data_IF_905651525393
#
_entry.id   IF_905651525393
#
_cell.length_a   1.000
_cell.length_b   1.000
_cell.length_c   1.000
_cell.angle_alpha   90.00
_cell.angle_beta   90.00
_cell.angle_gamma   90.00
#
_symmetry.space_group_name_H-M   'P 1'
#
loop_
_entity.id
_entity.type
_entity.pdbx_description
1 polymer ?
#
# COMPACT_ATOMS: atom_id res chain seq x y z
N UNK A 1 -8.57 18.00 -16.77
CA UNK A 1 -9.97 17.93 -16.31
C UNK A 1 -10.01 18.64 -14.95
N UNK A 2 -11.05 19.36 -14.57
CA UNK A 2 -11.10 19.54 -13.10
C UNK A 2 -11.69 18.06 -12.22
N UNK A 3 -11.37 17.92 -11.32
CA UNK A 3 -11.92 16.66 -10.49
C UNK A 3 -13.06 17.04 -10.31
N UNK A 4 -13.75 15.84 -10.59
CA UNK A 4 -15.12 15.44 -10.04
C UNK A 4 -15.55 16.12 -9.17
N UNK A 5 -16.74 16.22 -8.45
CA UNK A 5 -17.10 16.60 -7.03
C UNK A 5 -17.61 15.48 -6.28
N UNK A 6 -17.75 14.92 -7.04
CA UNK A 6 -18.32 13.28 -6.63
C UNK A 6 -17.94 12.72 -6.55
N UNK A 7 -16.41 12.52 -7.10
CA UNK A 7 -15.43 11.26 -7.10
C UNK A 7 -14.38 11.85 -5.32
N UNK A 8 -14.63 13.79 -5.37
CA UNK A 8 -13.90 13.73 -4.12
C UNK A 8 -14.89 13.55 -2.83
N UNK A 9 -16.26 13.56 -2.92
CA UNK A 9 -17.13 13.07 -1.59
C UNK A 9 -17.13 11.89 -1.34
N UNK A 10 -16.91 10.62 -2.45
CA UNK A 10 -16.98 9.21 -2.37
C UNK A 10 -15.55 9.25 -1.30
N UNK A 11 -14.75 9.77 -1.84
CA UNK A 11 -12.94 9.39 -1.16
C UNK A 11 -13.26 10.42 0.39
N UNK A 12 -14.22 11.26 0.49
CA UNK A 12 -14.47 11.91 1.88
C UNK A 12 -15.02 10.95 3.07
N UNK A 13 -16.16 10.40 2.20
CA UNK A 13 -16.54 9.43 2.86
C UNK A 13 -16.46 8.08 3.40
N UNK A 14 -15.46 7.54 2.37
CA UNK A 14 -14.39 6.71 2.70
C UNK A 14 -13.54 6.87 4.30
N UNK A 15 -12.90 8.20 3.70
CA UNK A 15 -12.02 8.02 4.64
C UNK A 15 -12.45 8.79 6.33
N UNK A 16 -13.60 9.36 6.46
CA UNK A 16 -14.69 9.64 7.75
C UNK A 16 -15.11 8.06 7.68
N UNK A 17 -15.58 7.44 7.45
CA UNK A 17 -15.53 6.11 7.69
C UNK A 17 -14.44 5.52 8.55
N UNK A 18 -13.57 5.30 7.60
CA UNK A 18 -12.17 4.41 8.40
C UNK A 18 -11.78 5.63 9.64
N UNK A 19 -11.69 7.03 9.44
CA UNK A 19 -11.42 7.51 10.73
C UNK A 19 -12.60 7.47 12.24
N UNK A 20 -13.98 7.00 11.92
CA UNK A 20 -14.80 6.63 12.87
C UNK A 20 -14.13 5.07 13.87
N UNK A 21 -13.52 4.19 13.00
CA UNK A 21 -13.55 2.95 13.08
C UNK A 21 -12.18 3.04 13.73
N UNK A 22 -11.39 3.29 13.26
CA UNK A 22 -9.68 4.17 13.23
C UNK A 22 -9.15 5.38 14.08
N UNK A 23 -9.28 5.11 15.51
CA UNK A 23 -8.86 6.52 15.99
C UNK A 23 -7.71 6.70 16.28
N UNK A 24 -7.11 8.00 15.64
CA UNK A 24 -5.74 9.14 15.78
C UNK A 24 -4.96 8.16 14.77
N UNK A 25 -5.33 8.13 13.66
CA UNK A 25 -4.35 7.51 12.87
C UNK A 25 -4.80 7.71 11.49
N UNK A 26 -5.23 9.81 10.98
CA UNK A 26 -6.11 10.08 10.32
C UNK A 26 -4.88 10.15 8.86
N UNK A 27 -3.69 10.17 9.34
CA UNK A 27 -2.59 10.43 8.20
C UNK A 27 -2.30 9.03 7.48
N UNK A 28 -2.00 7.90 8.53
CA UNK A 28 -1.79 6.65 7.88
C UNK A 28 -3.09 6.31 7.24
N UNK A 29 -4.19 6.57 7.19
CA UNK A 29 -5.44 6.22 6.86
C UNK A 29 -5.71 6.86 5.45
N UNK A 30 -5.18 8.18 5.33
CA UNK A 30 -4.90 9.09 4.14
C UNK A 30 -3.39 8.59 2.71
N UNK A 31 -2.86 7.74 3.62
CA UNK A 31 -1.78 6.81 2.87
C UNK A 31 -1.97 5.61 2.52
N UNK A 32 -3.26 4.98 3.25
CA UNK A 32 -3.71 3.76 2.76
C UNK A 32 -4.85 4.06 1.77
N UNK A 33 -5.70 5.40 1.84
CA UNK A 33 -6.32 5.39 0.97
C UNK A 33 -5.70 5.83 -0.60
N UNK A 34 -4.41 6.66 -0.17
CA UNK A 34 -3.20 6.73 -1.17
C UNK A 34 -2.96 5.89 -2.07
N UNK A 35 -2.61 4.72 -1.66
CA UNK A 35 -2.33 3.51 -2.01
C UNK A 35 -3.30 2.67 -3.19
N UNK A 36 -4.58 2.61 -2.01
CA UNK A 36 -5.66 2.16 -2.94
C UNK A 36 -6.04 3.13 -4.22
N UNK A 37 -6.49 4.31 -4.62
CA UNK A 37 -6.36 5.27 -5.33
C UNK A 37 -5.18 4.92 -6.16
N UNK A 38 -4.41 5.05 -5.76
CA UNK A 38 -3.54 4.93 -6.74
C UNK A 38 -2.94 3.38 -7.76
N UNK A 39 -3.96 2.54 -7.54
CA UNK A 39 -4.21 1.44 -7.88
C UNK A 39 -2.67 0.19 -7.13
N UNK A 40 -1.84 0.61 -6.01
CA UNK A 40 -0.82 0.26 -5.49
C UNK A 40 -0.87 -0.66 -4.92
N UNK A 41 -0.38 -1.29 -3.87
CA UNK A 41 -0.31 -1.98 -3.13
C UNK A 41 0.55 -1.83 -1.69
N UNK A 42 0.17 -2.27 -0.28
CA UNK A 42 0.75 -1.34 0.79
C UNK A 42 1.18 -2.34 1.81
N UNK A 43 2.66 -2.13 2.18
CA UNK A 43 3.53 -3.19 2.96
C UNK A 43 2.66 -2.23 4.84
N UNK A 44 2.38 -3.10 5.76
CA UNK A 44 2.37 -2.39 7.13
C UNK A 44 3.50 -3.30 8.08
N UNK A 45 4.46 -2.84 8.22
CA UNK A 45 5.60 -3.04 9.23
C UNK A 45 5.05 -2.23 10.73
N UNK A 46 4.80 -2.71 11.60
CA UNK A 46 4.31 -2.61 12.55
C UNK A 46 4.46 -3.72 13.45
N UNK A 47 4.38 -3.74 14.97
CA UNK A 47 4.02 -4.66 16.25
C UNK A 47 2.87 -4.86 16.13
N UNK A 48 2.39 -6.56 16.43
CA UNK A 48 1.01 -7.17 17.00
C UNK A 48 -0.04 -6.09 17.77
N UNK A 49 -1.53 -5.78 17.20
CA UNK A 49 -1.99 -5.57 18.14
C UNK A 49 -2.58 -3.93 17.75
N UNK A 50 -1.90 -2.96 16.61
CA UNK A 50 -2.01 -2.40 16.74
C UNK A 50 -3.61 -1.58 15.38
N UNK A 51 -4.46 -2.18 15.36
CA UNK A 51 -5.36 -2.40 14.52
C UNK A 51 -5.33 -2.41 13.02
N UNK A 52 -4.37 -3.36 12.43
CA UNK A 52 -3.91 -3.20 11.08
C UNK A 52 -5.54 -4.23 10.52
N UNK A 53 -5.67 -5.11 10.99
CA UNK A 53 -6.68 -5.90 10.26
C UNK A 53 -8.19 -5.12 10.22
N UNK A 54 -8.31 -4.54 11.36
CA UNK A 54 -9.65 -3.83 11.39
C UNK A 54 -9.36 -2.45 10.57
N UNK A 55 -8.32 -1.69 10.56
CA UNK A 55 -8.26 -0.99 9.04
C UNK A 55 -8.58 -1.37 7.93
N UNK A 56 -8.25 -2.35 7.36
CA UNK A 56 -7.82 -2.95 6.21
C UNK A 56 -9.88 -3.69 5.60
N UNK A 57 -9.84 -3.88 6.60
CA UNK A 57 -11.57 -5.08 6.83
C UNK A 57 -12.55 -3.78 6.68
N UNK A 58 -12.17 -2.36 7.55
CA UNK A 58 -12.67 -1.08 7.39
C UNK A 58 -13.16 -0.82 6.45
N UNK A 59 -11.77 -0.36 5.36
CA UNK A 59 -11.37 0.20 3.78
C UNK A 59 -12.14 -0.91 2.94
N UNK A 60 -12.06 -2.52 2.98
CA UNK A 60 -12.75 -3.01 2.26
C UNK A 60 -14.40 -2.86 2.04
N UNK A 61 -14.83 -2.65 3.64
CA UNK A 61 -16.23 -2.53 3.87
C UNK A 61 -17.14 -1.39 3.47
N UNK A 62 -16.42 -0.41 3.34
CA UNK A 62 -16.56 1.38 3.10
C UNK A 62 -16.56 1.24 1.50
N UNK A 63 -16.04 0.75 0.82
CA UNK A 63 -16.30 0.31 -0.61
C UNK A 63 -16.99 -0.98 -1.32
N UNK A 64 -17.76 -1.52 -0.25
CA UNK A 64 -18.39 -2.86 -0.75
C UNK A 64 -17.50 -3.95 -1.42
N UNK A 65 -16.29 -4.05 -1.15
CA UNK A 65 -15.72 -4.45 -1.70
C UNK A 65 -15.29 -5.92 -0.93
N UNK A 66 -15.50 -6.93 -2.01
CA UNK A 66 -14.36 -8.38 -1.24
C UNK A 66 -13.52 -7.99 -0.46
N UNK A 67 -13.45 -9.10 0.81
CA UNK A 67 -12.32 -8.94 1.54
C UNK A 67 -12.09 -10.40 2.05
N UNK A 68 -10.68 -10.87 1.75
CA UNK A 68 -10.16 -12.36 2.20
C UNK A 68 -9.03 -11.90 2.68
N UNK A 69 -8.48 -12.65 3.85
CA UNK A 69 -7.26 -13.04 5.04
C UNK A 69 -6.47 -13.74 4.25
N UNK A 70 -5.11 -14.52 4.68
CA UNK A 70 -4.38 -14.92 4.46
C UNK A 70 -3.55 -14.61 5.69
N UNK A 71 -3.71 -16.13 6.94
CA UNK A 71 -2.27 -16.07 7.97
C UNK A 71 -0.99 -16.70 7.25
N UNK A 72 0.03 -16.05 7.33
CA UNK A 72 0.74 -16.89 6.59
C UNK A 72 1.72 -17.14 7.95
N UNK A 73 2.17 -18.14 7.29
CA UNK A 73 3.01 -19.42 8.13
C UNK A 73 3.88 -20.61 7.21
N UNK A 74 4.77 -20.86 7.56
CA UNK A 74 6.01 -22.04 6.94
C UNK A 74 5.04 -22.76 6.09
N UNK A 75 3.78 -23.69 6.80
CA UNK A 75 3.26 -24.68 5.89
C UNK A 75 2.40 -24.24 4.38
N UNK A 76 2.28 -22.48 4.62
CA UNK A 76 1.12 -22.53 3.63
C UNK A 76 1.82 -22.42 2.52
N UNK A 77 1.02 -23.24 1.51
CA UNK A 77 1.42 -23.53 -0.17
C UNK A 77 1.20 -21.88 -0.77
N UNK A 78 2.12 -22.03 -2.08
CA UNK A 78 1.39 -20.81 -3.40
C UNK A 78 0.15 -21.59 -3.50
N UNK A 79 -0.43 -22.81 -4.10
CA UNK A 79 -1.81 -23.13 -4.16
C UNK A 79 -2.70 -23.07 -3.18
N UNK A 80 -2.71 -22.73 -1.93
CA UNK A 80 -3.31 -22.55 -0.95
C UNK A 80 -3.75 -20.66 -0.79
N UNK A 81 -2.93 -20.15 -1.62
CA UNK A 81 -3.50 -18.73 -2.04
C UNK A 81 -3.86 -18.67 -3.27
N UNK A 82 -3.43 -19.45 -4.36
CA UNK A 82 -4.05 -19.13 -6.41
C UNK A 82 -5.00 -19.52 -6.45
N UNK A 83 -5.30 -20.88 -5.60
CA UNK A 83 -6.23 -21.80 -5.71
C UNK A 83 -6.01 -22.90 -6.85
N UNK A 84 -6.80 -23.64 -7.04
CA UNK A 84 -6.28 -25.35 -7.58
C UNK A 84 -7.54 -25.79 -8.66
N UNK A 85 -6.77 -26.47 -8.94
CA UNK A 85 -8.22 -27.50 -9.88
C UNK A 85 -8.49 -28.63 -9.45
N UNK A 86 -9.56 -28.98 -8.87
CA UNK A 86 -10.21 -29.96 -8.41
C UNK A 86 -10.80 -31.39 -9.67
N UNK A 87 -10.42 -32.18 -9.92
CA UNK A 87 -11.14 -33.15 -10.27
C UNK A 87 -12.41 -33.49 -10.19
N UNK A 88 -13.68 -33.06 -10.93
CA UNK A 88 -15.13 -33.43 -10.40
C UNK A 88 -15.43 -34.78 -11.30
N UNK A 89 -15.60 -36.11 -10.19
CA UNK A 89 -15.39 -37.60 -10.81
C UNK A 89 -17.27 -37.93 -11.88
N UNK A 90 -18.30 -37.00 -11.30
CA UNK A 90 -19.40 -37.37 -12.11
C UNK A 90 -19.52 -36.38 -13.29
N UNK A 91 -18.29 -35.48 -13.67
CA UNK A 91 -18.12 -34.76 -14.84
C UNK A 91 -16.95 -35.11 -15.93
N UNK A 92 -16.54 -35.24 -14.96
CA UNK A 92 -14.62 -36.32 -15.49
C UNK A 92 -14.20 -35.22 -15.88
N UNK A 93 -14.43 -33.63 -15.26
CA UNK A 93 -13.28 -32.46 -15.76
C UNK A 93 -12.92 -31.59 -14.59
N UNK A 94 -11.94 -30.98 -14.67
CA UNK A 94 -11.33 -30.08 -13.51
C UNK A 94 -11.88 -29.11 -13.61
N UNK A 95 -12.35 -28.59 -12.39
CA UNK A 95 -13.31 -27.07 -11.75
C UNK A 95 -11.98 -26.10 -11.47
N UNK A 96 -11.66 -25.08 -11.87
CA UNK A 96 -10.61 -23.80 -11.17
C UNK A 96 -11.60 -23.75 -9.89
N UNK A 97 -10.81 -24.11 -8.34
CA UNK A 97 -11.18 -23.54 -6.99
C UNK A 97 -10.52 -22.36 -6.39
N UNK A 98 -10.88 -21.29 -6.81
CA UNK A 98 -10.63 -20.04 -6.46
C UNK A 98 -9.94 -19.40 -5.01
N UNK A 99 -9.07 -19.56 -5.27
CA UNK A 99 -8.27 -19.20 -3.54
C UNK A 99 -8.10 -18.20 -2.98
N UNK A 100 -8.19 -17.55 -1.89
CA UNK A 100 -8.38 -16.14 -1.97
C UNK A 100 -8.25 -15.08 -2.02
N UNK A 101 -7.01 -15.18 -3.35
CA UNK A 101 -6.36 -13.84 -4.21
C UNK A 101 -7.45 -13.24 -5.00
N UNK A 102 -8.53 -14.20 -5.11
CA UNK A 102 -9.50 -13.85 -5.94
C UNK A 102 -10.67 -13.00 -5.25
N UNK A 103 -9.87 -11.71 -4.86
CA UNK A 103 -11.10 -10.98 -3.99
C UNK A 103 -10.42 -9.26 -4.60
N UNK A 104 -11.02 -8.59 -4.06
CA UNK A 104 -10.50 -6.98 -4.23
C UNK A 104 -9.76 -6.42 -3.28
N UNK A 105 -9.74 -7.02 -1.71
CA UNK A 105 -8.21 -6.89 -0.72
C UNK A 105 -8.02 -8.01 -0.54
N UNK A 106 -7.19 -8.11 -0.02
CA UNK A 106 -6.52 -9.59 0.27
C UNK A 106 -5.10 -8.83 1.12
N UNK A 107 -5.49 -8.98 2.60
CA UNK A 107 -4.39 -8.87 3.93
C UNK A 107 -3.94 -10.45 3.34
N UNK A 108 -2.15 -10.21 3.34
CA UNK A 108 -1.08 -11.32 3.45
C UNK A 108 -1.07 -10.78 5.42
N UNK A 109 -1.39 -11.53 6.09
CA UNK A 109 -0.99 -11.12 7.33
C UNK A 109 0.24 -11.76 8.01
N UNK A 110 1.56 -11.30 7.93
CA UNK A 110 2.75 -11.94 8.48
C UNK A 110 3.19 -12.30 7.50
N UNK A 111 3.80 -12.00 6.53
CA UNK A 111 4.27 -11.85 4.94
C UNK A 111 5.36 -13.12 5.23
N UNK A 112 6.16 -11.87 6.22
CA UNK A 112 7.36 -12.78 6.14
C UNK A 112 7.88 -14.11 7.16
N UNK A 113 6.69 -14.66 7.38
CA UNK A 113 6.71 -15.80 8.07
C UNK A 113 6.45 -17.03 6.71
N UNK A 114 5.97 -16.61 5.92
CA UNK A 114 5.61 -17.56 4.42
C UNK A 114 6.90 -17.96 3.92
N UNK A 115 6.67 -18.88 3.06
CA UNK A 115 8.50 -19.41 2.40
C UNK A 115 8.14 -18.65 1.78
N UNK A 116 9.67 -18.66 1.03
CA UNK A 116 9.99 -17.41 -0.20
C UNK A 116 9.08 -18.18 -1.71
N UNK A 117 8.62 -19.17 -1.45
CA UNK A 117 7.70 -19.56 -2.91
C UNK A 117 6.57 -19.11 -2.72
N UNK A 118 5.78 -19.42 -1.51
CA UNK A 118 4.39 -18.74 -1.23
C UNK A 118 4.96 -17.24 -1.05
N UNK A 119 5.54 -16.35 -0.86
CA UNK A 119 5.90 -14.83 -0.90
C UNK A 119 6.07 -14.29 -2.59
N UNK A 120 6.93 -15.26 -3.04
CA UNK A 120 6.88 -15.05 -4.74
C UNK A 120 5.24 -15.01 -5.24
N UNK A 121 4.91 -16.84 -5.49
CA UNK A 121 3.19 -16.57 -5.40
C UNK A 121 2.34 -15.47 -5.44
N UNK A 122 2.09 -14.58 -4.02
CA UNK A 122 1.54 -13.40 -3.62
C UNK A 122 2.03 -12.56 -4.61
N UNK A 123 3.77 -11.95 -4.52
CA UNK A 123 3.48 -11.24 -5.32
C UNK A 123 3.71 -11.07 -7.20
N UNK A 124 3.68 -12.11 -7.58
CA UNK A 124 3.65 -12.78 -8.87
C UNK A 124 2.16 -12.02 -9.54
N UNK A 125 1.32 -12.50 -8.31
CA UNK A 125 -0.73 -12.04 -8.42
C UNK A 125 -0.56 -10.57 -8.38
N UNK A 126 0.17 -10.10 -7.34
CA UNK A 126 0.07 -8.55 -7.69
C UNK A 126 0.46 -7.32 -8.60
N UNK A 127 1.35 -8.31 -9.53
CA UNK A 127 1.91 -7.76 -10.65
C UNK A 127 1.13 -7.84 -12.04
N UNK A 128 0.98 -9.01 -12.24
CA UNK A 128 0.17 -9.94 -13.20
C UNK A 128 -1.83 -9.16 -12.96
N UNK A 129 -1.72 -9.33 -11.72
CA UNK A 129 -3.46 -9.18 -11.60
C UNK A 129 -3.93 -10.38 -11.96
N UNK A 130 -3.42 -11.58 -12.26
CA UNK A 130 -4.03 -12.44 -12.26
C UNK A 130 -3.14 -13.91 -11.86
N UNK A 131 -3.69 -15.28 -11.98
CA UNK A 131 -3.47 -16.28 -11.61
C UNK A 131 -3.58 -17.35 -12.56
N UNK A 132 -2.06 -18.10 -12.85
CA UNK A 132 -2.18 -19.12 -14.02
C UNK A 132 -2.14 -20.45 -13.17
N UNK A 133 -3.72 -21.55 -13.22
CA UNK A 133 -3.39 -23.10 -13.03
C UNK A 133 -3.90 -23.47 -13.86
N UNK A 134 -3.01 -24.52 -14.03
CA UNK A 134 -2.76 -25.65 -14.98
C UNK A 134 -2.88 -25.14 -16.25
N UNK A 135 -2.25 -24.02 -16.91
CA UNK A 135 -2.19 -23.52 -18.30
C UNK A 135 -3.63 -22.75 -18.60
N UNK A 136 -4.36 -22.66 -17.49
CA UNK A 136 -5.62 -21.32 -17.33
C UNK A 136 -5.78 -19.99 -16.89
N UNK A 137 -5.81 -18.63 -17.51
CA UNK A 137 -5.35 -17.52 -16.68
C UNK A 137 -6.54 -17.04 -16.25
N UNK A 138 -6.56 -16.66 -14.89
CA UNK A 138 -7.82 -16.56 -14.20
C UNK A 138 -7.48 -14.96 -13.73
N UNK A 139 -8.33 -13.79 -14.34
CA UNK A 139 -8.36 -12.62 -13.81
C UNK A 139 -8.29 -12.31 -12.10
N UNK A 140 -7.54 -11.34 -11.78
CA UNK A 140 -8.61 -11.00 -10.54
C UNK A 140 -9.46 -9.72 -10.41
N UNK A 141 -10.78 -9.63 -9.51
CA UNK A 141 -11.28 -8.57 -9.80
C UNK A 141 -10.61 -7.28 -9.70
N UNK A 142 -11.16 -6.42 -10.53
CA UNK A 142 -10.87 -4.89 -10.32
C UNK A 142 -11.73 -3.85 -9.40
N UNK A 143 -11.10 -3.22 -9.30
CA UNK A 143 -9.78 -3.24 -8.45
C UNK A 143 -9.05 -4.24 -7.75
N UNK A 144 -7.63 -4.41 -7.32
CA UNK A 144 -7.22 -5.43 -6.46
C UNK A 144 -6.32 -4.54 -6.09
N UNK A 145 -6.09 -4.73 -4.59
CA UNK A 145 -5.07 -4.21 -3.65
C UNK A 145 -4.87 -5.58 -3.10
N UNK A 146 -3.46 -5.65 -2.66
CA UNK A 146 -2.62 -6.66 -1.49
C UNK A 146 -2.13 -5.41 -0.73
N UNK A 147 -2.57 -6.03 0.74
CA UNK A 147 -2.23 -4.79 2.46
C UNK A 147 -1.29 -6.29 2.62
N UNK A 148 -0.18 -5.71 2.87
CA UNK A 148 0.70 -7.10 3.38
C UNK A 148 1.51 -7.07 4.66
N UNK A 149 1.37 -7.25 5.94
CA UNK A 149 1.86 -6.57 7.49
C UNK A 149 3.26 -7.93 7.59
N UNK A 150 3.90 -7.16 8.38
CA UNK A 150 5.08 -7.58 8.56
C UNK A 150 5.44 -7.38 9.98
N UNK A 151 5.96 -7.79 11.14
CA UNK A 151 6.82 -7.89 12.33
C UNK A 151 7.74 -7.77 12.29
N UNK A 152 8.81 -6.49 12.24
CA UNK A 152 10.16 -6.34 12.43
C UNK A 152 10.66 -6.82 13.74
N UNK A 153 9.99 -7.42 14.55
CA UNK A 153 10.84 -8.11 15.83
C UNK A 153 10.80 -9.54 15.65
N UNK A 154 10.16 -10.11 15.43
CA UNK A 154 10.14 -11.36 14.60
C UNK A 154 11.07 -11.97 13.60
N UNK A 155 12.87 -12.37 14.55
CA UNK A 155 13.18 -12.98 13.46
C UNK A 155 13.86 -14.72 13.42
N UNK A 156 12.89 -15.26 14.57
CA UNK A 156 12.97 -16.85 13.92
C UNK A 156 11.72 -17.49 13.48
N UNK A 157 12.57 -18.06 12.43
CA UNK A 157 11.30 -18.37 11.54
C UNK A 157 10.65 -17.68 10.58
N UNK A 158 11.56 -17.16 10.05
CA UNK A 158 10.88 -15.73 9.19
C UNK A 158 12.36 -15.42 7.74
N UNK A 159 11.53 -15.79 6.69
CA UNK A 159 12.11 -14.99 5.69
C UNK A 159 11.89 -13.90 5.38
N UNK A 160 12.88 -13.45 5.45
CA UNK A 160 12.50 -11.38 4.74
C UNK A 160 12.38 -11.34 3.48
N UNK A 161 11.72 -10.18 2.86
CA UNK A 161 11.48 -9.53 1.64
C UNK A 161 12.37 -9.58 1.01
N UNK A 162 13.10 -10.21 -0.22
CA UNK A 162 14.65 -9.62 -1.03
C UNK A 162 14.07 -8.20 -1.28
N UNK A 163 14.79 -7.12 -1.36
CA UNK A 163 14.75 -5.81 -1.71
C UNK A 163 13.74 -5.80 -3.79
N UNK A 164 14.07 -6.96 -4.25
CA UNK A 164 13.08 -6.49 -5.64
C UNK A 164 11.87 -6.54 -5.23
N UNK A 165 11.43 -7.48 -4.06
CA UNK A 165 10.29 -7.65 -3.99
C UNK A 165 9.40 -6.64 -2.79
N UNK A 166 10.12 -5.89 -2.44
CA UNK A 166 9.67 -4.47 -1.45
C UNK A 166 9.47 -3.65 -2.75
N UNK A 167 10.48 -3.66 -3.44
CA UNK A 167 9.78 -2.57 -4.67
C UNK A 167 8.91 -2.59 -5.15
N UNK A 168 7.77 -3.80 -4.93
CA UNK A 168 6.44 -4.28 -5.82
C UNK A 168 6.10 -3.49 -5.17
N UNK A 169 5.82 -2.77 -3.41
CA UNK A 169 4.72 -1.63 -2.80
C UNK A 169 5.38 -0.86 -3.10
N UNK A 170 3.88 -0.54 -3.42
CA UNK A 170 4.02 1.05 -3.32
C UNK A 170 4.25 2.37 -2.26
N UNK A 171 3.66 1.95 -1.13
CA UNK A 171 3.73 2.24 -0.07
C UNK A 171 4.46 1.64 1.28
N UNK A 172 4.98 1.89 2.20
CA UNK A 172 5.60 0.81 3.53
C UNK A 172 5.12 2.09 4.78
N UNK A 173 4.00 1.62 5.40
CA UNK A 173 4.11 2.85 6.76
C UNK A 173 3.45 1.77 7.87
N UNK A 174 4.01 2.62 9.17
CA UNK A 174 3.25 1.35 10.53
C UNK A 174 2.55 2.82 11.26
N UNK A 175 1.44 2.28 11.58
CA UNK A 175 0.44 2.63 12.65
C UNK A 175 0.78 3.05 13.54
N UNK A 176 1.85 2.55 14.61
CA UNK A 176 2.44 2.29 15.72
C UNK A 176 1.13 2.51 16.95
N UNK A 177 1.72 2.66 18.03
CA UNK A 177 0.76 2.69 19.13
C UNK A 177 -0.30 3.95 19.00
N UNK A 178 -1.46 4.20 19.33
CA UNK A 178 -2.04 5.24 19.53
C UNK A 178 -1.76 6.19 21.25
N UNK A 179 -1.66 7.74 20.78
CA UNK A 179 -1.43 8.31 22.15
C UNK A 179 -2.56 7.94 23.35
N UNK A 180 -1.62 8.28 24.35
CA UNK A 180 -2.71 8.19 25.61
C UNK A 180 -4.35 8.40 25.65
N UNK A 181 -4.80 9.90 25.28
CA UNK A 181 -6.05 10.07 24.66
C UNK A 181 -6.94 9.59 24.27
N UNK A 182 -6.32 8.94 22.98
CA UNK A 182 -7.00 7.86 21.78
C UNK A 182 -6.97 6.50 22.41
N UNK A 183 -5.91 6.36 22.99
CA UNK A 183 -5.88 4.56 24.11
C UNK A 183 -7.28 4.92 24.83
N UNK A 184 -7.52 5.55 25.62
CA UNK A 184 -8.57 6.01 27.09
C UNK A 184 -9.48 5.78 26.11
N UNK A 185 -9.59 6.68 25.09
CA UNK A 185 -11.09 6.66 23.98
C UNK A 185 -11.64 5.71 23.70
N UNK A 186 -10.58 4.83 23.10
CA UNK A 186 -10.59 2.97 22.56
C UNK A 186 -11.39 2.29 23.69
N UNK A 187 -10.39 2.54 24.98
CA UNK A 187 -11.09 1.39 25.75
C UNK A 187 -13.02 2.40 26.56
N UNK A 188 -13.01 3.18 26.35
CA UNK A 188 -14.56 3.96 26.61
C UNK A 188 -15.38 3.07 25.53
N UNK A 189 -14.85 3.07 24.57
CA UNK A 189 -15.97 3.29 22.89
C UNK A 189 -15.68 1.21 22.73
N UNK A 190 -14.90 0.66 23.30
CA UNK A 190 -14.95 -0.90 23.22
C UNK A 190 -15.83 -2.05 24.05
N UNK A 191 -16.74 -1.33 24.72
CA UNK A 191 -17.86 -1.84 25.58
C UNK A 191 -19.53 -2.12 24.31
N UNK A 192 -18.85 -1.08 23.12
CA UNK A 192 -19.98 -1.17 22.07
C UNK A 192 -19.83 -2.49 21.18
N UNK A 193 -19.19 -3.20 20.97
CA UNK A 193 -18.70 -3.92 20.16
C UNK A 193 -17.79 -3.96 19.02
N UNK A 194 -17.51 -4.46 18.10
CA UNK A 194 -16.18 -3.85 17.22
C UNK A 194 -16.40 -3.06 15.89
N UNK A 195 -15.69 -1.51 15.99
CA UNK A 195 -16.99 -0.71 15.56
C UNK A 195 -17.02 -1.24 13.66
N UNK A 196 -15.77 -1.35 13.17
CA UNK A 196 -15.59 -2.10 11.64
C UNK A 196 -16.78 -2.95 11.45
N UNK A 197 -17.63 -3.58 12.21
CA UNK A 197 -18.63 -4.57 12.10
C UNK A 197 -20.04 -3.62 11.56
N UNK A 198 -20.31 -2.62 12.12
CA UNK A 198 -21.13 -1.28 12.06
C UNK A 198 -20.72 -0.44 10.86
N UNK A 199 -20.27 -0.66 10.12
CA UNK A 199 -19.80 0.45 9.03
C UNK A 199 -20.73 0.06 7.89
N UNK A 200 -21.18 0.88 7.57
CA UNK A 200 -22.07 0.49 6.08
C UNK A 200 -21.03 1.08 5.06
N UNK A 201 -21.60 0.41 3.23
CA UNK A 201 -20.67 0.65 2.42
C UNK A 201 -21.39 2.43 1.57
N UNK A 202 -20.28 3.23 1.60
CA UNK A 202 -20.32 4.60 1.37
C UNK A 202 -20.24 4.69 -0.47
N UNK A 203 -19.49 3.45 -0.98
CA UNK A 203 -19.21 3.31 -2.44
C UNK A 203 -18.92 2.26 -2.75
N UNK A 204 -19.27 1.78 -4.01
CA UNK A 204 -18.99 0.54 -4.58
C UNK A 204 -17.47 0.41 -5.70
N UNK A 205 -17.05 -1.12 -5.60
CA UNK A 205 -15.71 -1.24 -6.21
C UNK A 205 -15.46 -0.48 -8.10
N UNK A 206 -16.71 -0.50 -8.15
CA UNK A 206 -16.65 0.22 -9.98
C UNK A 206 -16.19 1.78 -9.89
N UNK A 207 -16.58 2.67 -8.91
CA UNK A 207 -16.67 3.83 -8.37
C UNK A 207 -15.09 3.93 -8.27
N UNK A 208 -14.32 3.25 -7.70
CA UNK A 208 -13.08 3.32 -7.14
C UNK A 208 -12.52 3.18 -8.43
N UNK A 209 -12.55 2.19 -9.36
CA UNK A 209 -11.83 2.27 -10.54
C UNK A 209 -12.01 3.10 -11.60
N UNK A 210 -13.41 3.94 -11.30
CA UNK A 210 -13.58 5.52 -12.04
C UNK A 210 -12.44 6.63 -11.46
N UNK A 211 -12.52 6.56 -9.99
CA UNK A 211 -11.51 7.38 -9.40
C UNK A 211 -9.90 7.43 -9.48
N UNK A 212 -9.74 6.15 -9.87
CA UNK A 212 -8.41 5.59 -10.58
C UNK A 212 -7.91 6.07 -11.51
N UNK A 213 -9.06 5.78 -12.70
CA UNK A 213 -8.80 6.50 -13.96
C UNK A 213 -8.71 8.06 -13.84
N UNK A 214 -9.58 8.81 -13.25
CA UNK A 214 -9.77 10.19 -13.17
C UNK A 214 -8.30 10.18 -12.14
N UNK A 215 -7.69 9.92 -11.45
CA UNK A 215 -6.27 10.42 -10.94
C UNK A 215 -5.63 10.14 -11.82
N UNK A 216 -5.37 9.65 -12.49
CA UNK A 216 -4.26 9.57 -13.78
C UNK A 216 -3.84 10.57 -14.72
N UNK A 217 -5.26 11.48 -15.00
CA UNK A 217 -5.16 12.64 -15.31
C UNK A 217 -4.73 13.89 -14.64
N UNK A 218 -4.99 13.84 -13.19
CA UNK A 218 -3.92 15.06 -12.25
C UNK A 218 -2.94 15.54 -12.75
N UNK A 219 -2.91 16.67 -13.02
CA UNK A 219 -1.91 17.79 -13.79
C UNK A 219 -0.16 17.26 -12.61
N UNK A 220 0.77 17.34 -13.44
CA UNK A 220 1.80 17.43 -12.81
C UNK A 220 2.79 18.39 -13.66
N UNK A 221 3.13 19.18 -13.00
CA UNK A 221 4.20 20.22 -13.70
C UNK A 221 5.60 19.57 -13.99
N UNK A 222 5.85 19.96 -14.83
CA UNK A 222 7.62 19.11 -15.48
C UNK A 222 8.51 19.65 -14.60
N UNK A 223 8.61 20.93 -13.43
CA UNK A 223 9.16 20.88 -12.24
C UNK A 223 9.09 20.44 -11.42
N UNK A 224 7.86 20.18 -11.15
CA UNK A 224 7.73 18.72 -9.92
C UNK A 224 7.83 17.79 -10.58
N UNK A 225 7.79 17.19 -11.63
CA UNK A 225 8.42 16.02 -12.01
C UNK A 225 9.97 15.99 -12.10
N UNK A 226 10.43 17.25 -12.22
CA UNK A 226 11.89 17.15 -12.23
C UNK A 226 12.32 16.88 -10.68
N UNK A 227 11.84 17.25 -9.72
CA UNK A 227 12.08 17.15 -8.36
C UNK A 227 11.45 16.16 -7.94
N UNK A 228 10.48 15.53 -8.31
CA UNK A 228 10.53 13.83 -7.91
C UNK A 228 12.19 12.99 -8.17
N UNK A 229 12.01 13.05 -9.38
CA UNK A 229 13.05 12.68 -10.52
C UNK A 229 14.35 12.85 -9.80
N UNK A 230 14.95 14.12 -9.19
CA UNK A 230 15.96 14.28 -8.47
C UNK A 230 16.52 13.98 -7.13
N UNK A 231 15.26 13.58 -6.71
CA UNK A 231 15.34 12.94 -5.24
C UNK A 231 15.59 11.22 -5.35
N UNK A 232 14.79 11.13 -6.14
CA UNK A 232 15.33 9.16 -6.51
C UNK A 232 16.46 9.19 -7.08
N UNK A 233 17.15 10.11 -7.79
CA UNK A 233 18.56 9.85 -8.96
C UNK A 233 19.40 10.37 -7.23
N UNK A 234 19.18 11.36 -6.29
CA UNK A 234 20.17 11.23 -5.17
C UNK A 234 20.35 10.36 -4.55
N UNK A 235 18.60 9.77 -4.29
CA UNK A 235 18.81 8.27 -3.69
C UNK A 235 20.28 7.17 -4.01
N UNK A 236 20.41 7.22 -5.78
CA UNK A 236 21.23 6.36 -6.24
C UNK A 236 22.86 7.13 -6.10
N UNK A 237 22.98 8.26 -6.01
CA UNK A 237 24.26 8.69 -5.46
C UNK A 237 24.93 8.92 -4.43
N UNK A 238 23.93 8.95 -3.24
CA UNK A 238 24.24 8.55 -2.31
C UNK A 238 25.37 7.88 -1.43
N UNK A 239 26.27 8.17 -0.90
CA UNK A 239 27.38 7.37 -0.65
C UNK A 239 27.15 6.50 0.61
N UNK A 240 26.10 6.67 1.01
CA UNK A 240 25.68 5.29 2.21
C UNK A 240 24.97 4.50 1.65
N UNK A 241 24.15 4.66 0.17
CA UNK A 241 23.38 3.69 -0.19
C UNK A 241 24.43 2.95 -1.46
N UNK A 242 24.03 1.56 -0.96
CA UNK A 242 24.32 0.30 -2.36
C UNK A 242 23.60 0.50 -3.10
N UNK A 243 22.14 0.54 -3.08
CA UNK A 243 20.48 0.14 -4.02
C UNK A 243 19.91 1.59 -4.10
N UNK A 244 19.95 2.09 -4.96
CA UNK A 244 18.86 3.56 -4.73
C UNK A 244 17.73 3.26 -5.37
N UNK A 245 16.57 4.08 -5.32
CA UNK A 245 15.13 3.96 -5.90
C UNK A 245 15.41 3.60 -7.50
N UNK A 246 14.57 2.64 -7.94
CA UNK A 246 14.40 1.76 -8.96
C UNK A 246 13.19 2.98 -9.83
N UNK A 247 13.66 2.95 -11.22
CA UNK A 247 12.56 3.56 -12.19
C UNK A 247 11.03 3.43 -11.92
N UNK A 248 10.63 2.26 -11.77
CA UNK A 248 9.54 1.56 -10.88
C UNK A 248 8.93 2.38 -10.22
N UNK A 249 10.25 2.18 -8.88
CA UNK A 249 9.31 3.27 -7.40
C UNK A 249 9.39 4.91 -8.22
N UNK A 250 10.07 5.46 -9.16
CA UNK A 250 9.79 6.64 -9.61
C UNK A 250 8.53 6.94 -10.47
N UNK A 251 7.54 5.74 -10.92
CA UNK A 251 6.39 5.55 -11.54
C UNK A 251 5.24 5.56 -10.22
N UNK A 252 5.61 4.48 -9.47
CA UNK A 252 4.48 4.28 -8.10
C UNK A 252 4.51 5.69 -7.49
N UNK A 253 6.00 6.38 -7.37
CA UNK A 253 5.95 7.73 -7.03
C UNK A 253 5.00 9.00 -7.19
N UNK A 254 5.15 8.95 -8.47
CA UNK A 254 4.47 9.98 -9.53
C UNK A 254 2.58 9.42 -9.19
N UNK A 255 2.29 8.33 -9.34
CA UNK A 255 0.66 8.46 -9.09
C UNK A 255 0.33 8.17 -7.83
N UNK A 256 1.34 7.93 -6.55
CA UNK A 256 0.96 8.10 -5.55
C UNK A 256 0.90 9.87 -4.90
N UNK A 257 1.51 10.44 -5.44
CA UNK A 257 1.63 11.93 -5.55
C UNK A 257 0.19 12.42 -5.87
N UNK A 258 -0.44 12.20 -7.50
CA UNK A 258 -1.32 12.45 -7.85
C UNK A 258 -2.52 11.76 -6.88
N UNK A 259 -2.93 10.58 -6.68
CA UNK A 259 -3.56 10.34 -5.67
C UNK A 259 -3.89 11.32 -4.13
N UNK A 260 -2.82 11.33 -3.39
CA UNK A 260 -2.71 12.26 -2.45
C UNK A 260 -3.16 13.59 -2.81
N UNK A 261 -2.87 14.40 -3.75
CA UNK A 261 -3.06 15.51 -4.46
C UNK A 261 -4.73 15.25 -4.40
N UNK A 262 -5.42 14.77 -5.16
CA UNK A 262 -6.78 14.20 -5.31
C UNK A 262 -7.42 14.22 -3.79
N UNK A 263 -6.88 13.66 -2.89
CA UNK A 263 -7.61 13.96 -1.81
C UNK A 263 -7.99 14.85 -1.38
N UNK A 264 -6.95 15.44 -1.31
CA UNK A 264 -7.07 16.93 -1.21
C UNK A 264 -7.69 18.33 -1.69
N UNK A 265 -7.97 17.62 -2.82
CA UNK A 265 -9.10 18.14 -3.78
C UNK A 265 -8.96 19.03 -4.83
N UNK A 266 -7.72 18.55 -5.16
CA UNK A 266 -6.65 19.58 -6.06
C UNK A 266 -6.50 18.44 -7.18
N UNK A 267 -6.25 19.15 -8.36
CA UNK A 267 -6.31 18.50 -9.86
C UNK A 267 -4.92 18.78 -10.07
N UNK A 268 -4.05 19.19 -9.72
CA UNK A 268 -2.45 19.35 -9.60
C UNK A 268 -1.72 18.61 -8.28
N UNK A 269 -0.60 18.64 -8.94
CA UNK A 269 0.24 17.71 -7.37
C UNK A 269 1.54 19.42 -7.28
N UNK A 270 1.44 18.99 -6.16
CA UNK A 270 2.57 19.83 -5.27
C UNK A 270 3.68 19.46 -5.02
N UNK A 271 5.05 20.10 -4.54
CA UNK A 271 6.04 19.84 -4.17
C UNK A 271 6.03 19.34 -2.58
N UNK A 272 5.29 20.02 -2.11
CA UNK A 272 5.02 19.02 -0.81
C UNK A 272 4.40 17.90 -0.73
N UNK A 273 3.42 17.83 -1.69
CA UNK A 273 3.51 16.54 -1.78
C UNK A 273 4.10 15.29 -1.66
N UNK A 274 5.23 15.58 -2.58
CA UNK A 274 6.37 14.72 -2.95
C UNK A 274 7.19 14.14 -1.70
N UNK A 275 7.26 15.56 -1.12
CA UNK A 275 8.15 15.43 0.33
C UNK A 275 7.24 14.75 0.83
N UNK A 276 6.19 14.76 1.30
CA UNK A 276 5.33 14.45 2.18
C UNK A 276 5.34 12.88 2.09
N UNK A 277 5.35 12.37 0.90
CA UNK A 277 5.32 10.61 0.57
C UNK A 277 6.55 10.03 0.29
N UNK A 278 7.57 11.22 0.29
CA UNK A 278 8.87 10.16 0.15
C UNK A 278 9.48 9.59 0.92
N UNK A 279 9.41 9.76 2.43
CA UNK A 279 9.48 8.79 3.59
C UNK A 279 9.10 7.00 3.22
N UNK A 280 7.20 7.42 2.84
CA UNK A 280 6.83 6.12 2.56
C UNK A 280 6.97 5.14 1.23
N UNK A 281 6.95 6.05 0.13
CA UNK A 281 7.82 5.54 -1.22
C UNK A 281 8.88 5.14 -0.95
N UNK A 282 9.71 5.77 -0.57
CA UNK A 282 11.60 5.57 -0.87
C UNK A 282 11.63 4.38 0.32
N UNK A 283 11.76 5.23 1.78
CA UNK A 283 12.88 4.25 2.92
C UNK A 283 12.93 2.05 2.46
N UNK A 284 11.81 1.80 1.98
CA UNK A 284 11.79 0.32 2.12
C UNK A 284 12.80 0.02 0.59
N UNK A 285 12.88 0.90 -0.37
CA UNK A 285 13.56 0.67 -1.56
C UNK A 285 15.11 1.23 -1.68
N UNK A 286 15.24 1.18 -0.16
CA UNK A 286 16.98 1.73 0.02
C UNK A 286 17.81 0.63 0.76
N UNK A 287 18.48 0.31 -0.37
CA UNK A 287 19.45 -0.74 0.67
C UNK A 287 20.84 0.10 1.08
N UNK A 288 21.51 -0.23 1.79
CA UNK A 288 22.35 0.65 2.63
C UNK A 288 23.84 0.16 2.65
N UNK A 289 25.21 0.89 2.65
CA UNK A 289 26.20 -0.03 2.74
C UNK A 289 26.29 -0.70 3.56
N UNK A 290 26.84 -1.70 4.00
CA UNK A 290 27.50 -2.40 5.26
C UNK A 290 27.67 -1.67 6.16
N UNK A 291 29.28 -0.52 5.77
CA UNK A 291 29.73 0.11 6.83
C UNK A 291 28.71 1.64 7.14
N UNK A 292 27.69 2.13 6.45
CA UNK A 292 26.72 3.14 6.69
C UNK A 292 25.90 2.25 7.69
N UNK A 293 25.65 1.26 7.88
CA UNK A 293 24.71 0.91 9.15
C UNK A 293 25.43 0.65 10.21
N UNK A 294 27.32 0.17 10.29
CA UNK A 294 27.70 0.63 11.01
C UNK A 294 28.02 1.71 11.87
N UNK A 295 27.84 2.74 10.98
CA UNK A 295 27.96 4.34 11.84
C UNK A 295 26.37 4.58 12.21
N UNK A 296 25.37 4.01 12.49
CA UNK A 296 24.04 3.78 13.12
C UNK A 296 22.84 5.21 11.61
N UNK A 297 23.46 4.70 10.64
CA UNK A 297 22.47 5.77 9.70
C UNK A 297 21.94 4.32 8.93
N UNK A 298 20.38 4.93 8.97
CA UNK A 298 19.18 4.16 8.93
C UNK A 298 18.36 4.41 7.53
N UNK A 299 17.76 4.30 6.31
CA UNK A 299 17.32 4.79 5.17
C UNK A 299 16.34 5.69 5.53
N UNK A 300 16.22 6.30 6.76
CA UNK A 300 15.00 7.23 6.73
C UNK A 300 15.93 8.82 6.95
N UNK A 301 16.88 9.07 7.97
CA UNK A 301 18.18 9.82 8.08
C UNK A 301 18.87 9.99 6.72
N UNK A 302 19.25 8.90 5.87
CA UNK A 302 19.48 8.68 4.41
C UNK A 302 18.21 9.96 3.59
N UNK A 303 17.35 9.30 3.58
CA UNK A 303 16.42 10.49 2.43
C UNK A 303 16.55 11.89 3.14
N UNK A 304 16.02 11.66 4.48
CA UNK A 304 16.51 13.52 5.08
C UNK A 304 17.36 13.77 4.56
N UNK A 305 18.36 13.74 4.24
CA UNK A 305 19.71 14.22 4.00
C UNK A 305 19.76 14.80 2.50
N UNK A 306 19.07 13.37 1.80
CA UNK A 306 18.84 13.56 0.02
C UNK A 306 17.69 14.81 0.20
N UNK A 307 16.53 15.05 0.79
CA UNK A 307 15.53 15.67 0.75
C UNK A 307 16.09 17.58 1.00
N UNK A 308 16.51 17.40 2.03
CA UNK A 308 18.03 19.21 2.21
C UNK A 308 18.36 19.42 1.02
N UNK A 309 19.40 18.49 0.55
CA UNK A 309 20.09 18.65 -0.51
C UNK A 309 19.32 18.91 -1.93
N UNK A 310 18.28 18.07 -2.18
CA UNK A 310 17.12 18.63 -3.81
C UNK A 310 16.63 19.64 -3.54
N UNK A 311 16.66 20.83 -4.33
CA UNK A 311 16.34 22.20 -4.55
C UNK A 311 14.46 21.78 -4.79
N UNK A 312 13.66 22.68 -3.90
CA UNK A 312 12.67 22.82 -4.14
C UNK A 312 11.89 23.91 -5.21
N UNK A 313 11.66 23.19 -6.19
CA UNK A 313 11.28 23.85 -7.03
C UNK A 313 10.38 25.25 -7.19
N UNK A 314 10.49 26.79 -6.88
CA UNK A 314 9.98 27.76 -6.38
C UNK A 314 9.22 28.16 -7.57
N UNK A 315 7.83 28.38 -7.60
CA UNK A 315 7.50 28.76 -8.52
C UNK A 315 7.72 30.65 -8.76
N UNK A 316 8.46 30.86 -9.92
CA UNK A 316 8.93 31.76 -10.59
C UNK A 316 7.40 32.52 -11.78
N UNK A 317 6.64 33.42 -10.41
CA UNK A 317 5.47 34.64 -11.18
C UNK A 317 6.29 34.57 -12.89
N UNK A 318 5.54 34.01 -13.95
CA UNK A 318 5.67 34.51 -15.02
C UNK A 318 5.21 35.95 -15.14
N UNK A 319 6.64 37.06 -14.98
CA UNK A 319 6.15 38.23 -15.27
C UNK A 319 5.67 38.71 -17.01
#
# INVERSE_FOLDING_TARGET
>A
MPVRQESVQIVSAIRSNLESCILGKSFEIKLLLTAMLAGGHILIEDVPGTGKTQMIKALAKSMRGDYRRVQCNPDILPSDITGVSIFHPRDERFYFRPGPVMTNILLADEINRATTKTQSALLEVMEERSVTVDGDTHMLPHPFMLCATQNPIDFEGTYMLPEAQLDRFMLKISLGYPDLETERNMLLHHQTGQPADRLEAVAHMEQIADIQQEIRDIYMDEAVTSYLLDIVRATREHPSVLLGASPRAALAFVMAAKAYAFQDKRDYVLPDDVKALAPYVLTHRLLLRPEARLDSSNAQSVLQSVLRQVHVPVRMERS
#
